data_IF_344620722972
#
_entry.id   IF_344620722972
#
_cell.length_a   1.000
_cell.length_b   1.000
_cell.length_c   1.000
_cell.angle_alpha   90.00
_cell.angle_beta   90.00
_cell.angle_gamma   90.00
#
_symmetry.space_group_name_H-M   'P 1'
#
loop_
_entity.id
_entity.type
_entity.pdbx_description
1 polymer ?
#
# COMPACT_ATOMS: atom_id res chain seq x y z
N UNK A 1 -39.77 23.32 -35.38
CA UNK A 1 -39.90 21.75 -34.22
C UNK A 1 -38.62 21.33 -34.41
N UNK A 2 -38.12 21.12 -35.26
CA UNK A 2 -36.67 20.41 -35.19
C UNK A 2 -35.79 20.88 -34.77
N UNK A 3 -35.48 22.04 -34.43
CA UNK A 3 -34.28 23.27 -34.10
C UNK A 3 -34.57 23.01 -32.39
N UNK A 4 -35.75 23.25 -31.91
CA UNK A 4 -35.66 23.00 -30.30
C UNK A 4 -35.37 21.61 -29.38
N UNK A 5 -35.71 20.65 -30.42
CA UNK A 5 -35.41 18.83 -30.33
C UNK A 5 -33.86 19.14 -30.12
N UNK A 6 -33.45 19.69 -31.01
CA UNK A 6 -32.05 19.88 -31.58
C UNK A 6 -31.27 20.29 -29.87
N UNK A 7 -31.43 21.50 -29.53
CA UNK A 7 -30.80 22.15 -28.71
C UNK A 7 -31.44 21.94 -26.90
N UNK A 8 -32.49 20.71 -26.94
CA UNK A 8 -32.45 19.83 -25.57
C UNK A 8 -31.46 18.48 -25.76
N UNK A 9 -31.77 18.55 -26.98
CA UNK A 9 -30.62 17.09 -26.93
C UNK A 9 -29.29 17.52 -27.00
N UNK A 10 -28.52 18.97 -27.31
CA UNK A 10 -27.26 18.53 -27.03
C UNK A 10 -27.29 19.09 -25.43
N UNK A 11 -28.05 19.93 -24.52
CA UNK A 11 -28.18 20.14 -23.32
C UNK A 11 -28.14 18.69 -22.85
N UNK A 12 -28.80 18.07 -22.85
CA UNK A 12 -28.65 16.72 -22.14
C UNK A 12 -27.52 16.22 -22.54
N UNK A 13 -26.32 15.78 -23.73
CA UNK A 13 -25.31 15.76 -24.12
C UNK A 13 -24.47 16.36 -23.38
N UNK A 14 -24.66 17.19 -23.23
CA UNK A 14 -23.48 18.09 -22.32
C UNK A 14 -23.45 18.14 -20.85
N UNK A 15 -24.53 17.49 -20.44
CA UNK A 15 -24.63 17.27 -19.39
C UNK A 15 -24.35 16.02 -18.67
N UNK A 16 -24.27 14.86 -19.75
CA UNK A 16 -23.43 13.56 -19.79
C UNK A 16 -22.09 13.63 -19.93
N UNK A 17 -21.75 14.48 -21.12
CA UNK A 17 -20.10 14.91 -21.14
C UNK A 17 -19.88 15.22 -19.54
N UNK A 18 -20.31 16.23 -19.16
CA UNK A 18 -19.80 16.89 -17.80
C UNK A 18 -19.71 15.75 -16.78
N UNK A 19 -20.67 15.17 -16.18
CA UNK A 19 -20.98 13.62 -15.90
C UNK A 19 -19.36 12.83 -16.04
N UNK A 20 -19.69 12.69 -17.42
CA UNK A 20 -18.56 11.52 -17.86
C UNK A 20 -16.83 11.92 -17.81
N UNK A 21 -16.86 13.42 -17.67
CA UNK A 21 -15.71 14.18 -17.43
C UNK A 21 -15.34 13.95 -16.12
N UNK A 22 -16.21 14.67 -15.10
CA UNK A 22 -16.32 14.22 -13.59
C UNK A 22 -15.78 13.36 -13.14
N UNK A 23 -16.70 11.93 -13.80
CA UNK A 23 -16.48 11.01 -13.30
C UNK A 23 -14.74 10.19 -13.53
N UNK A 24 -14.47 10.45 -14.80
CA UNK A 24 -12.76 10.23 -15.44
C UNK A 24 -11.66 11.08 -14.37
N UNK A 25 -12.11 12.47 -14.06
CA UNK A 25 -11.13 12.91 -13.30
C UNK A 25 -10.91 12.38 -12.11
N UNK A 26 -12.02 12.11 -11.72
CA UNK A 26 -12.14 11.11 -9.91
C UNK A 26 -11.64 10.17 -10.16
N UNK A 27 -11.67 9.01 -11.14
CA UNK A 27 -11.19 8.08 -11.12
C UNK A 27 -10.03 7.96 -11.45
N UNK A 28 -9.49 8.65 -12.31
CA UNK A 28 -7.76 9.01 -12.75
C UNK A 28 -6.98 9.49 -11.63
N UNK A 29 -7.37 10.74 -11.25
CA UNK A 29 -6.62 11.57 -10.55
C UNK A 29 -6.84 11.03 -8.82
N UNK A 30 -8.02 10.77 -8.47
CA UNK A 30 -8.24 10.72 -6.85
C UNK A 30 -8.38 9.20 -6.39
N UNK A 31 -8.64 8.48 -7.40
CA UNK A 31 -8.47 6.96 -6.95
C UNK A 31 -7.82 6.56 -5.89
N UNK A 32 -6.25 6.96 -6.09
CA UNK A 32 -5.07 6.79 -5.45
C UNK A 32 -5.29 7.83 -4.01
N UNK A 33 -5.81 8.88 -3.85
CA UNK A 33 -6.23 9.20 -2.69
C UNK A 33 -7.58 8.97 -1.49
N UNK A 34 -8.33 8.24 -2.44
CA UNK A 34 -9.49 7.91 -1.83
C UNK A 34 -9.35 6.28 -1.58
N UNK A 35 -8.54 5.46 -1.98
CA UNK A 35 -8.08 4.23 -1.53
C UNK A 35 -7.14 4.23 -0.30
N UNK A 36 -6.05 5.28 -0.20
CA UNK A 36 -5.44 5.37 0.79
C UNK A 36 -6.00 6.04 2.25
N UNK A 37 -7.02 6.82 1.72
CA UNK A 37 -7.77 7.12 3.33
C UNK A 37 -8.20 6.13 4.14
N UNK A 38 -7.19 6.62 5.62
CA UNK A 38 -7.39 5.49 6.25
C UNK A 38 -9.02 5.03 7.66
N UNK A 39 -9.92 5.75 6.82
CA UNK A 39 -11.34 5.69 7.02
C UNK A 39 -11.87 4.38 6.56
N UNK A 40 -11.31 3.53 5.33
CA UNK A 40 -11.63 2.49 4.45
C UNK A 40 -11.14 1.38 5.21
N UNK A 41 -12.09 0.78 5.89
CA UNK A 41 -12.24 -0.30 6.90
C UNK A 41 -11.92 -1.62 6.15
N UNK A 42 -12.83 -1.56 4.71
CA UNK A 42 -13.04 -2.56 3.93
C UNK A 42 -11.31 -2.86 3.13
N UNK A 43 -10.66 -1.73 2.53
CA UNK A 43 -9.78 -2.19 1.97
C UNK A 43 -8.67 -1.94 3.49
N UNK A 44 -9.03 -2.01 4.36
CA UNK A 44 -7.91 -2.03 5.47
C UNK A 44 -7.77 -3.97 6.29
N UNK A 45 -9.03 -4.33 5.83
CA UNK A 45 -9.43 -5.90 6.14
C UNK A 45 -9.12 -6.59 4.79
N UNK A 46 -9.05 -6.47 3.49
CA UNK A 46 -7.89 -6.87 2.54
C UNK A 46 -6.86 -7.02 2.85
N UNK A 47 -6.44 -5.38 2.97
CA UNK A 47 -4.83 -5.79 3.41
C UNK A 47 -4.05 -6.32 4.42
N UNK A 48 -5.00 -6.81 5.16
CA UNK A 48 -4.24 -7.47 6.19
C UNK A 48 -4.27 -9.28 6.05
N UNK A 49 -5.27 -9.20 4.98
CA UNK A 49 -5.87 -10.94 4.53
C UNK A 49 -4.31 -10.95 3.62
N UNK A 50 -4.13 -10.47 3.17
CA UNK A 50 -3.03 -10.45 2.03
C UNK A 50 -1.30 -10.40 2.72
N UNK A 51 -0.60 -11.24 2.26
CA UNK A 51 0.59 -11.60 2.12
C UNK A 51 1.42 -9.76 2.23
N UNK A 52 1.70 -9.12 2.98
CA UNK A 52 2.46 -8.49 2.66
C UNK A 52 4.05 -8.30 2.55
N UNK A 53 5.04 -7.88 1.33
CA UNK A 53 5.70 -7.90 1.11
C UNK A 53 7.18 -7.81 2.38
N UNK A 54 8.21 -8.36 2.53
CA UNK A 54 9.24 -8.61 3.48
C UNK A 54 10.14 -7.39 2.96
N UNK A 55 10.91 -6.79 4.28
CA UNK A 55 11.56 -5.91 4.11
C UNK A 55 12.76 -6.23 4.31
N UNK A 56 14.20 -6.02 3.63
CA UNK A 56 15.33 -6.82 3.49
C UNK A 56 16.62 -6.05 3.92
N UNK A 57 17.50 -6.50 4.54
CA UNK A 57 18.83 -5.14 4.61
C UNK A 57 19.87 -6.72 5.03
N UNK A 58 20.83 -6.07 3.55
CA UNK A 58 21.36 -7.42 3.24
C UNK A 58 20.76 -8.45 2.97
N UNK A 59 20.88 -9.84 3.67
CA UNK A 59 20.31 -11.06 3.54
C UNK A 59 19.42 -10.90 5.00
N UNK A 60 19.41 -10.26 5.57
CA UNK A 60 18.08 -10.94 6.57
C UNK A 60 16.96 -9.85 6.16
N UNK A 61 15.65 -10.75 6.52
CA UNK A 61 14.45 -10.23 6.90
C UNK A 61 13.95 -9.21 7.82
N UNK A 62 13.99 -8.02 7.81
CA UNK A 62 14.23 -7.14 9.11
C UNK A 62 12.47 -7.15 9.37
N UNK A 63 11.62 -7.50 8.84
CA UNK A 63 9.90 -7.15 8.60
C UNK A 63 9.44 -8.13 7.75
N UNK A 64 8.87 -9.32 8.68
CA UNK A 64 7.92 -10.21 8.11
C UNK A 64 6.41 -10.45 7.97
N UNK A 65 5.51 -10.87 7.14
CA UNK A 65 4.45 -11.42 7.42
C UNK A 65 4.22 -12.79 7.52
N UNK A 66 4.15 -12.99 8.92
CA UNK A 66 3.48 -14.53 9.42
C UNK A 66 2.47 -15.08 9.43
N UNK A 67 1.94 -15.83 8.76
CA UNK A 67 0.16 -16.77 8.69
C UNK A 67 0.03 -16.69 10.45
N UNK A 68 -0.71 -16.29 11.04
CA UNK A 68 -1.55 -16.21 12.54
C UNK A 68 -2.98 -16.99 11.95
N UNK A 69 -3.51 -17.63 13.03
CA UNK A 69 -4.81 -18.42 13.10
C UNK A 69 -5.97 -17.24 13.66
N UNK A 70 -5.91 -16.01 12.93
CA UNK A 70 -6.94 -15.17 13.51
C UNK A 70 -7.54 -14.44 12.34
N UNK A 71 -8.67 -13.88 12.66
CA UNK A 71 -9.68 -12.84 11.46
C UNK A 71 -8.42 -12.41 10.58
N UNK A 72 -6.90 -11.73 11.08
CA UNK A 72 -6.05 -11.49 10.54
C UNK A 72 -4.90 -12.12 10.10
N UNK A 73 -5.34 -12.82 8.89
CA UNK A 73 -4.27 -14.53 8.56
C UNK A 73 -3.44 -13.82 8.53
N UNK A 74 -2.42 -13.23 8.59
CA UNK A 74 -1.44 -12.63 8.57
C UNK A 74 -1.01 -11.30 9.62
N UNK A 75 0.17 -11.77 10.50
CA UNK A 75 0.52 -10.77 11.43
C UNK A 75 1.99 -9.85 10.67
N UNK A 76 2.12 -8.99 11.31
CA UNK A 76 3.69 -8.25 10.80
C UNK A 76 4.35 -8.39 12.05
N UNK A 77 5.72 -8.95 11.59
CA UNK A 77 6.42 -8.92 12.63
C UNK A 77 7.99 -8.39 12.49
N UNK A 78 8.49 -7.82 13.20
CA UNK A 78 10.07 -7.03 13.08
C UNK A 78 11.04 -7.88 14.21
N UNK A 79 11.97 -7.89 12.71
CA UNK A 79 12.91 -8.70 14.04
C UNK A 79 14.18 -7.82 14.53
N UNK A 80 15.39 -8.08 15.42
CA UNK A 80 16.29 -7.51 15.45
C UNK A 80 15.53 -6.49 16.37
N UNK A 81 14.89 -6.42 17.38
CA UNK A 81 14.73 -5.96 18.43
C UNK A 81 14.94 -4.59 18.65
N UNK A 82 13.96 -3.98 17.63
CA UNK A 82 13.71 -2.12 17.51
C UNK A 82 15.34 -1.75 16.75
N UNK A 83 16.11 -2.43 16.25
CA UNK A 83 17.48 -1.91 15.63
C UNK A 83 17.28 -1.23 14.58
N UNK A 84 16.22 -1.47 13.83
CA UNK A 84 15.80 -0.63 12.81
C UNK A 84 14.46 -0.22 12.83
N UNK A 85 13.53 0.07 14.13
CA UNK A 85 12.70 0.46 14.54
C UNK A 85 12.26 1.91 13.79
N UNK A 86 13.12 2.65 13.96
CA UNK A 86 13.00 4.49 13.03
C UNK A 86 13.08 4.23 11.89
N UNK A 87 14.06 3.52 10.99
CA UNK A 87 13.66 3.16 9.99
C UNK A 87 12.70 2.17 9.00
N UNK A 88 11.68 1.56 9.63
CA UNK A 88 11.05 0.69 9.31
C UNK A 88 9.55 1.24 9.72
N UNK A 89 10.03 2.34 10.92
CA UNK A 89 8.38 2.13 11.44
C UNK A 89 7.40 1.57 11.87
N UNK A 90 6.09 1.28 12.24
CA UNK A 90 5.05 0.27 12.47
C UNK A 90 4.45 0.54 11.50
N UNK A 91 3.66 -0.65 11.49
CA UNK A 91 2.32 -1.13 10.68
C UNK A 91 0.96 -1.83 11.54
N UNK A 92 0.67 -1.21 12.18
CA UNK A 92 -0.44 -1.32 12.97
C UNK A 92 -2.32 -1.15 12.70
N UNK A 93 -3.04 -1.99 13.17
CA UNK A 93 -4.73 -2.03 12.63
C UNK A 93 -4.89 -0.22 13.05
N UNK A 94 -5.00 0.15 14.93
CA UNK A 94 -4.80 1.53 15.63
C UNK A 94 -4.41 2.29 15.41
N UNK A 95 -3.38 2.33 15.15
CA UNK A 95 -2.19 3.56 15.36
C UNK A 95 -1.64 3.82 13.61
N UNK A 96 -2.07 2.82 12.45
CA UNK A 96 -1.41 2.73 11.49
C UNK A 96 -0.42 2.92 10.68
N UNK A 97 0.29 3.57 9.78
CA UNK A 97 1.39 3.03 9.20
C UNK A 97 2.33 4.24 9.96
N UNK A 98 3.53 4.26 9.60
CA UNK A 98 4.83 5.24 9.59
C UNK A 98 5.94 4.83 9.24
N UNK A 99 6.80 5.97 9.13
CA UNK A 99 8.18 5.51 8.24
C UNK A 99 8.24 5.28 6.99
N UNK A 100 9.05 3.73 6.84
CA UNK A 100 9.18 2.74 5.40
C UNK A 100 7.63 2.15 5.52
N UNK A 101 7.44 1.78 6.49
CA UNK A 101 6.08 1.25 5.83
C UNK A 101 4.93 1.88 5.15
N UNK A 102 4.40 2.87 5.41
CA UNK A 102 4.10 3.94 4.80
C UNK A 102 4.45 4.49 3.87
N UNK A 103 5.92 4.59 3.25
CA UNK A 103 6.07 5.58 2.43
C UNK A 103 6.58 4.48 1.13
N UNK A 104 6.08 3.04 1.26
CA UNK A 104 6.93 1.91 0.57
C UNK A 104 5.38 1.14 0.51
N UNK A 105 3.89 1.53 0.89
CA UNK A 105 2.95 0.99 1.54
C UNK A 105 2.46 0.20 0.01
N UNK A 106 2.39 1.08 -0.82
CA UNK A 106 1.47 0.18 -2.41
C UNK A 106 2.66 -0.48 -2.79
N UNK A 107 3.69 -1.10 -2.34
CA UNK A 107 4.52 -1.82 -3.39
C UNK A 107 4.37 -3.23 -2.18
N UNK A 108 4.44 -2.94 -0.94
CA UNK A 108 4.28 -3.59 0.10
C UNK A 108 3.04 -4.00 0.55
N UNK A 109 1.85 -3.86 0.01
CA UNK A 109 0.89 -4.16 -0.30
C UNK A 109 0.11 -4.97 -1.62
N UNK A 110 1.34 -4.83 -2.42
CA UNK A 110 1.03 -5.24 -3.56
C UNK A 110 -0.18 -4.42 -4.93
N UNK A 111 0.06 -3.15 -4.24
CA UNK A 111 -1.32 -2.25 -4.81
C UNK A 111 -0.16 -1.12 -6.28
N UNK A 112 0.68 -1.47 -5.93
CA UNK A 112 1.54 -0.74 -6.95
C UNK A 112 1.26 -0.43 -8.20
N UNK A 113 1.26 0.50 -9.10
CA UNK A 113 0.87 0.37 -10.56
C UNK A 113 1.65 -0.60 -11.63
N UNK A 114 3.05 -0.66 -10.81
CA UNK A 114 3.88 -1.44 -11.28
C UNK A 114 2.93 -2.97 -11.74
N UNK A 115 2.40 -3.30 -10.30
CA UNK A 115 2.25 -4.92 -10.06
C UNK A 115 0.72 -4.56 -10.63
N UNK A 116 0.03 -3.96 -11.19
CA UNK A 116 -1.46 -3.83 -12.13
C UNK A 116 -1.83 -5.09 -12.51
N UNK A 117 -0.64 -5.65 -13.16
CA UNK A 117 -0.79 -6.90 -14.61
C UNK A 117 -0.83 -8.16 -13.71
N UNK A 118 0.02 -8.06 -12.84
CA UNK A 118 0.44 -9.28 -11.94
C UNK A 118 -0.73 -9.45 -10.88
N UNK A 119 -1.75 -8.58 -10.93
CA UNK A 119 -2.71 -9.25 -9.75
C UNK A 119 -3.71 -9.39 -11.02
N UNK A 120 -3.85 -8.79 -12.50
CA UNK A 120 -4.74 -8.88 -13.05
C UNK A 120 -4.38 -10.84 -13.41
N UNK A 121 -3.30 -11.05 -13.25
CA UNK A 121 -3.05 -12.47 -13.74
C UNK A 121 -3.26 -13.40 -12.72
N UNK A 122 -2.74 -12.56 -11.41
CA UNK A 122 -2.99 -13.51 -10.17
C UNK A 122 -4.97 -14.06 -10.11
N UNK A 123 -5.86 -12.95 -10.39
CA UNK A 123 -7.35 -13.27 -10.70
C UNK A 123 -7.31 -14.75 -11.91
N UNK A 124 -6.76 -14.32 -12.68
CA UNK A 124 -6.73 -15.34 -13.95
C UNK A 124 -6.47 -16.89 -13.32
N UNK A 125 -5.47 -16.75 -12.43
CA UNK A 125 -4.56 -17.98 -12.36
C UNK A 125 -4.80 -18.73 -11.01
N UNK A 126 -5.51 -17.56 -9.94
CA UNK A 126 -5.84 -18.01 -8.81
C UNK A 126 -5.06 -18.22 -7.29
N UNK A 127 -3.73 -17.27 -7.61
CA UNK A 127 -2.72 -17.24 -6.78
C UNK A 127 -3.34 -15.94 -6.42
N UNK A 128 -3.19 -15.70 -4.67
CA UNK A 128 -3.27 -15.06 -3.65
C UNK A 128 -2.34 -13.86 -3.80
N UNK A 129 -2.86 -12.46 -4.11
CA UNK A 129 -2.04 -11.69 -4.51
C UNK A 129 -0.66 -11.16 -3.28
N UNK A 130 0.46 -11.41 -3.54
CA UNK A 130 1.45 -10.93 -2.15
C UNK A 130 2.54 -9.53 -2.63
N UNK A 131 2.52 -8.88 -1.33
CA UNK A 131 3.14 -7.53 -1.78
C UNK A 131 4.63 -8.23 -2.45
N UNK A 132 5.34 -6.68 -2.98
CA UNK A 132 6.65 -6.91 -3.56
C UNK A 132 7.40 -6.73 -2.29
N UNK A 133 8.59 -7.41 -1.96
CA UNK A 133 9.76 -7.40 -0.56
C UNK A 133 10.38 -6.14 -1.54
N UNK A 134 11.02 -5.60 -0.61
CA UNK A 134 11.79 -4.42 -0.73
C UNK A 134 13.05 -4.08 0.12
N UNK A 135 14.28 -4.50 -0.35
CA UNK A 135 15.57 -4.51 -0.38
C UNK A 135 16.89 -3.08 0.16
N UNK A 136 16.75 -3.11 1.62
CA UNK A 136 17.68 -1.66 1.42
C UNK A 136 18.66 -1.84 1.35
N UNK A 137 19.28 -0.35 1.36
CA UNK A 137 20.69 -0.26 1.16
C UNK A 137 21.38 0.14 2.28
N UNK A 138 20.94 -0.15 3.30
CA UNK A 138 21.51 0.18 5.17
C UNK A 138 22.57 -1.27 4.91
N UNK A 139 23.20 -1.12 5.52
CA UNK A 139 24.33 -2.19 6.15
C UNK A 139 24.38 -2.45 7.64
N UNK A 140 24.00 -3.41 7.51
CA UNK A 140 23.79 -3.95 9.06
C UNK A 140 25.18 -3.72 9.92
N UNK A 141 25.62 -4.03 9.50
CA UNK A 141 27.29 -3.67 10.67
C UNK A 141 27.24 -2.50 11.10
N UNK A 142 26.89 -1.44 10.24
CA UNK A 142 26.89 0.08 10.45
C UNK A 142 26.09 0.48 11.23
N UNK A 143 24.84 0.03 10.88
CA UNK A 143 23.65 0.41 11.87
C UNK A 143 23.66 -0.09 13.34
N UNK A 144 24.48 -1.24 13.75
CA UNK A 144 25.13 -1.96 14.73
C UNK A 144 25.57 -0.99 15.48
N UNK A 145 26.91 -0.60 14.66
CA UNK A 145 27.56 0.26 15.42
C UNK A 145 27.47 1.86 15.42
N UNK A 146 26.66 2.52 14.74
CA UNK A 146 26.01 3.70 15.24
C UNK A 146 24.81 3.84 16.53
N UNK A 147 24.21 2.53 16.34
CA UNK A 147 23.30 2.24 17.51
C UNK A 147 24.20 1.99 18.81
N UNK A 148 24.99 0.73 19.04
CA UNK A 148 25.96 1.09 19.90
C UNK A 148 26.58 2.57 20.30
N UNK A 149 27.21 3.23 19.53
CA UNK A 149 27.72 4.78 19.76
C UNK A 149 26.74 5.48 20.07
N UNK A 150 25.31 5.70 19.97
CA UNK A 150 24.35 6.24 20.71
C UNK A 150 24.05 5.84 22.19
N UNK A 151 23.87 4.32 22.23
CA UNK A 151 23.41 3.63 23.35
C UNK A 151 24.78 4.03 24.69
N UNK A 152 25.94 4.20 24.13
CA UNK A 152 27.00 4.04 24.95
C UNK A 152 26.91 6.23 25.21
N UNK A 153 26.56 7.31 24.87
CA UNK A 153 26.39 8.33 24.89
C UNK A 153 25.49 8.81 26.32
N UNK A 154 24.91 7.62 26.72
CA UNK A 154 23.63 7.77 27.77
C UNK A 154 23.64 7.37 28.84
#
# INVERSE_FOLDING_TARGET
>A
MMKELRRVSLGILVMFGTLFVSTTVIQVFQTDNLRVDPRNVRTLYASYSAERGSIIVGNTAIAQSIPIDDVFKYQRTYEGGGLYSAITGYYTINQGLAGLELAMNDELSGQSNAQFFDQVLALVTGKSPRGASVQLTINAAVQQAARDAIGDLS
#
